data_IF_497578116545
#
_entry.id   IF_497578116545
#
_cell.length_a   1.000
_cell.length_b   1.000
_cell.length_c   1.000
_cell.angle_alpha   90.00
_cell.angle_beta   90.00
_cell.angle_gamma   90.00
#
_symmetry.space_group_name_H-M   'P 1'
#
loop_
_entity.id
_entity.type
_entity.pdbx_description
1 polymer ?
#
# COMPACT_ATOMS: atom_id res chain seq x y z
N UNK A 1 6.86 10.17 23.02
CA UNK A 1 6.19 11.33 21.95
C UNK A 1 7.13 12.27 21.38
N UNK A 2 8.07 13.53 22.26
CA UNK A 2 8.41 14.28 21.51
C UNK A 2 10.25 14.12 20.67
N UNK A 3 9.99 12.27 21.25
CA UNK A 3 11.18 12.13 21.03
C UNK A 3 11.66 11.91 19.41
N UNK A 4 12.57 12.36 18.39
CA UNK A 4 12.45 12.64 17.12
C UNK A 4 13.32 10.85 16.75
N UNK A 5 12.92 10.34 15.97
CA UNK A 5 12.74 8.84 15.68
C UNK A 5 13.79 9.34 14.33
N UNK A 6 13.68 9.83 13.67
CA UNK A 6 14.39 10.26 12.09
C UNK A 6 14.09 11.65 11.38
N UNK A 7 14.82 12.04 10.23
CA UNK A 7 14.10 13.15 9.36
C UNK A 7 13.76 12.99 7.78
N UNK A 8 12.48 13.57 7.33
CA UNK A 8 12.16 13.42 6.35
C UNK A 8 12.80 15.11 5.36
N UNK A 9 13.52 14.62 4.19
CA UNK A 9 13.49 15.83 3.13
C UNK A 9 12.55 16.04 2.71
N UNK A 10 11.84 15.81 2.32
CA UNK A 10 10.37 16.00 1.56
C UNK A 10 8.83 16.41 2.98
N UNK A 11 8.28 17.17 2.21
CA UNK A 11 6.78 16.92 3.07
C UNK A 11 6.07 15.98 3.18
N UNK A 12 5.74 15.28 4.06
CA UNK A 12 4.78 14.07 4.47
C UNK A 12 3.37 14.75 4.53
N UNK A 13 2.76 13.90 3.58
CA UNK A 13 1.20 14.35 3.64
C UNK A 13 0.87 12.80 2.85
N UNK A 14 -1.00 12.83 3.11
CA UNK A 14 -1.32 11.90 2.63
C UNK A 14 -2.51 11.60 1.31
N UNK A 15 -3.15 12.80 1.24
CA UNK A 15 -4.20 13.03 0.45
C UNK A 15 -4.32 13.19 -1.32
N UNK A 16 -3.46 12.13 -1.36
CA UNK A 16 -3.24 11.94 -3.08
C UNK A 16 -4.01 10.42 -3.53
N UNK A 17 -4.72 10.25 -4.69
CA UNK A 17 -5.58 9.38 -4.80
C UNK A 17 -4.32 7.71 -5.34
N UNK A 18 -3.06 8.40 -5.81
CA UNK A 18 -2.23 7.29 -6.51
C UNK A 18 -1.29 7.39 -5.40
N UNK A 19 -0.22 8.03 -5.27
CA UNK A 19 1.11 8.07 -4.87
C UNK A 19 1.33 9.14 -3.58
N UNK A 20 1.59 8.98 -2.52
CA UNK A 20 1.82 10.02 -1.76
C UNK A 20 2.91 9.62 -0.47
N UNK A 21 3.74 10.90 -0.08
CA UNK A 21 4.84 10.34 0.87
C UNK A 21 5.05 9.59 2.26
N UNK A 22 3.68 9.71 2.92
CA UNK A 22 3.65 8.97 3.56
C UNK A 22 3.26 7.47 3.46
N UNK A 23 2.77 6.86 2.59
CA UNK A 23 2.30 5.40 1.95
C UNK A 23 3.98 5.11 1.69
N UNK A 24 4.51 5.82 0.80
CA UNK A 24 5.99 5.48 0.70
C UNK A 24 7.03 5.33 1.89
N UNK A 25 6.68 6.42 2.72
CA UNK A 25 7.34 5.72 4.23
C UNK A 25 7.09 4.51 4.70
N UNK A 26 5.39 4.32 4.67
CA UNK A 26 5.39 2.70 5.36
C UNK A 26 5.57 1.93 4.50
N UNK A 27 5.44 1.89 3.28
CA UNK A 27 5.85 0.73 1.97
C UNK A 27 7.55 0.53 1.86
N UNK A 28 8.35 1.46 2.04
CA UNK A 28 9.86 1.62 2.42
C UNK A 28 10.02 0.80 3.26
N UNK A 29 9.17 1.20 4.76
CA UNK A 29 10.12 0.37 6.31
C UNK A 29 9.48 -1.02 5.89
N UNK A 30 7.92 -1.25 5.67
CA UNK A 30 8.19 -2.89 5.02
C UNK A 30 8.59 -3.89 4.45
N UNK A 31 9.13 -2.83 3.02
CA UNK A 31 9.99 -3.49 1.98
C UNK A 31 11.55 -3.49 2.78
N UNK A 32 11.65 -2.57 3.88
CA UNK A 32 13.36 -2.89 4.19
C UNK A 32 13.47 -4.64 5.64
N UNK A 33 12.03 -4.30 6.45
CA UNK A 33 11.96 -5.57 7.29
C UNK A 33 11.73 -6.49 6.53
N UNK A 34 11.01 -6.39 5.53
CA UNK A 34 10.90 -7.89 4.71
C UNK A 34 10.99 -7.83 3.25
N UNK A 35 12.85 -8.04 2.82
CA UNK A 35 13.28 -7.85 1.97
C UNK A 35 12.76 -8.63 0.84
N UNK A 36 12.31 -10.21 1.42
CA UNK A 36 12.44 -11.24 0.12
C UNK A 36 10.91 -11.32 -0.36
N UNK A 37 9.95 -9.85 0.62
CA UNK A 37 8.75 -10.11 0.08
C UNK A 37 9.00 -9.51 -1.76
N UNK A 38 8.10 -9.84 -2.59
CA UNK A 38 7.89 -9.63 -3.59
C UNK A 38 7.55 -8.28 -4.00
N UNK A 39 5.92 -8.04 -3.02
CA UNK A 39 5.65 -6.72 -3.14
C UNK A 39 4.88 -6.51 -1.45
N UNK A 40 5.27 -5.26 -1.22
CA UNK A 40 4.33 -5.02 -0.12
C UNK A 40 2.88 -3.80 -0.16
N UNK A 41 2.44 -4.44 0.48
CA UNK A 41 0.90 -3.41 0.39
C UNK A 41 0.76 -2.45 1.07
N UNK A 42 0.12 -1.27 0.99
CA UNK A 42 -0.81 -0.22 2.15
C UNK A 42 -2.09 0.12 1.79
N UNK A 43 -2.66 -0.04 2.60
CA UNK A 43 -4.07 0.45 2.31
C UNK A 43 -3.95 2.37 2.91
N UNK A 44 -3.18 2.09 3.84
CA UNK A 44 -3.14 3.43 4.15
C UNK A 44 -4.60 3.68 5.40
N UNK A 45 -3.80 5.48 6.23
CA UNK A 45 -4.54 5.49 7.08
C UNK A 45 -5.30 6.91 6.77
N UNK A 46 -6.40 6.84 7.49
CA UNK A 46 -6.96 7.96 6.75
C UNK A 46 -7.13 9.03 7.27
N UNK A 47 -5.84 9.11 8.39
CA UNK A 47 -5.82 10.64 9.35
C UNK A 47 -4.76 11.01 10.02
N UNK A 48 -3.90 11.32 9.04
CA UNK A 48 -2.37 11.65 9.39
C UNK A 48 -2.83 12.97 9.24
N UNK A 49 -2.32 13.67 10.11
CA UNK A 49 -1.67 15.36 10.00
C UNK A 49 -0.75 15.65 8.93
N UNK A 50 -0.39 16.01 8.48
CA UNK A 50 0.73 16.59 7.33
C UNK A 50 1.59 17.28 8.50
N UNK A 51 3.33 16.62 8.31
CA UNK A 51 3.96 17.17 8.65
C UNK A 51 4.94 17.90 7.61
N UNK A 52 5.04 19.44 7.55
CA UNK A 52 5.38 19.86 6.27
C UNK A 52 6.22 20.76 7.17
N UNK A 53 6.92 21.25 8.31
CA UNK A 53 7.03 22.75 8.44
C UNK A 53 8.82 21.90 8.64
N UNK A 54 10.12 22.32 8.20
CA UNK A 54 11.13 22.10 8.61
C UNK A 54 11.41 22.45 10.20
N UNK A 55 12.76 21.89 10.36
CA UNK A 55 13.89 22.65 11.50
C UNK A 55 14.53 23.54 10.62
N UNK A 56 15.12 23.89 12.01
CA UNK A 56 16.24 24.89 12.03
C UNK A 56 17.39 24.32 10.90
N UNK A 57 17.72 23.03 10.51
CA UNK A 57 18.33 22.11 9.47
C UNK A 57 18.05 22.28 8.24
N UNK A 58 16.22 22.37 7.74
CA UNK A 58 15.41 22.38 6.31
C UNK A 58 15.38 21.17 6.72
N UNK A 59 15.20 20.56 7.89
CA UNK A 59 14.78 18.94 7.73
C UNK A 59 13.08 18.93 8.27
N UNK A 60 12.54 18.16 8.27
CA UNK A 60 11.18 18.15 8.68
C UNK A 60 11.15 16.40 9.61
N UNK A 61 10.78 16.60 11.06
CA UNK A 61 11.49 15.69 12.24
C UNK A 61 10.33 14.92 12.26
N UNK A 62 10.53 13.67 12.70
CA UNK A 62 9.72 12.48 12.36
C UNK A 62 9.86 12.36 14.23
N UNK A 63 8.34 11.72 14.57
CA UNK A 63 8.85 12.21 15.94
C UNK A 63 8.19 10.69 16.47
N UNK A 64 8.38 9.55 17.62
CA UNK A 64 7.70 9.14 17.86
C UNK A 64 5.73 9.11 18.00
N UNK A 65 5.98 10.35 18.42
CA UNK A 65 4.04 10.62 18.59
C UNK A 65 3.60 11.04 17.20
N UNK A 66 4.14 11.18 15.84
CA UNK A 66 3.67 11.09 14.73
C UNK A 66 3.32 9.80 14.11
N UNK A 67 4.73 9.08 15.04
CA UNK A 67 4.39 7.84 14.26
C UNK A 67 3.33 7.09 14.43
N UNK A 68 2.85 7.20 16.06
CA UNK A 68 1.80 6.39 16.67
C UNK A 68 0.23 7.42 16.10
N UNK A 69 0.80 8.87 15.60
CA UNK A 69 -0.59 9.29 15.03
C UNK A 69 -0.72 8.76 13.72
N UNK A 70 0.08 8.44 12.74
CA UNK A 70 -0.29 8.00 11.88
C UNK A 70 -0.16 6.40 11.62
N UNK A 71 0.16 5.94 12.16
CA UNK A 71 -0.31 4.09 12.92
C UNK A 71 -0.80 3.85 14.08
N UNK A 72 -2.27 4.77 13.77
CA UNK A 72 -2.91 4.73 15.21
C UNK A 72 -3.53 3.14 15.94
N UNK A 73 -3.11 2.07 15.00
CA UNK A 73 -3.72 0.75 15.17
C UNK A 73 -2.82 -0.25 15.11
N UNK A 74 -1.99 -0.87 16.32
CA UNK A 74 -1.12 -1.78 16.41
C UNK A 74 -1.10 -3.24 15.66
N UNK A 75 -1.39 -2.89 14.28
CA UNK A 75 -1.69 -4.40 13.38
C UNK A 75 -0.65 -5.36 13.13
N UNK A 76 -1.21 -6.14 13.19
CA UNK A 76 -0.26 -7.60 12.77
C UNK A 76 0.08 -7.34 11.25
N UNK A 77 1.27 -7.25 10.99
CA UNK A 77 1.73 -7.45 9.49
C UNK A 77 2.18 -8.80 9.19
N UNK A 78 1.22 -9.37 7.63
CA UNK A 78 0.80 -10.73 7.37
C UNK A 78 1.49 -10.86 5.67
N UNK A 79 2.31 -12.07 5.79
CA UNK A 79 2.80 -11.89 4.24
C UNK A 79 1.93 -13.13 3.97
N UNK A 80 1.75 -13.36 2.20
CA UNK A 80 0.83 -14.34 1.84
C UNK A 80 1.67 -14.48 0.37
N UNK A 81 0.48 -15.50 -0.38
CA UNK A 81 1.12 -15.51 -2.00
C UNK A 81 0.12 -15.66 -2.54
N UNK A 82 0.34 -14.87 -3.57
CA UNK A 82 -0.81 -14.56 -4.64
C UNK A 82 -0.18 -14.74 -6.35
N UNK A 83 -1.07 -15.56 -7.13
CA UNK A 83 -1.12 -15.59 -8.73
C UNK A 83 -0.93 -14.58 -9.02
N UNK A 84 -0.01 -14.01 -10.23
CA UNK A 84 -0.26 -12.92 -11.00
C UNK A 84 -1.68 -12.54 -11.47
N UNK A 85 -2.24 -13.42 -11.71
CA UNK A 85 -3.80 -13.09 -12.39
C UNK A 85 -4.83 -13.15 -11.13
N UNK A 86 -4.42 -12.75 -9.60
CA UNK A 86 -5.35 -12.50 -9.02
C UNK A 86 -5.10 -11.20 -8.14
N UNK A 87 -3.57 -10.67 -8.92
CA UNK A 87 -2.89 -9.30 -8.51
C UNK A 87 -3.13 -8.32 -9.72
N UNK A 88 -3.85 -9.09 -11.16
CA UNK A 88 -4.30 -8.28 -11.73
C UNK A 88 -5.62 -8.12 -11.81
N UNK A 89 -6.62 -9.23 -11.56
CA UNK A 89 -8.05 -9.28 -11.06
C UNK A 89 -8.09 -8.14 -9.75
N UNK A 90 -7.40 -7.82 -8.75
CA UNK A 90 -7.44 -6.78 -7.87
C UNK A 90 -7.23 -5.59 -8.25
N UNK A 91 -5.76 -5.72 -8.83
CA UNK A 91 -5.87 -3.32 -9.60
C UNK A 91 -7.03 -3.48 -10.15
N UNK A 92 -7.24 -4.76 -10.94
CA UNK A 92 -8.65 -3.99 -12.13
C UNK A 92 -9.95 -3.75 -10.92
N UNK A 93 -9.73 -4.36 -9.87
CA UNK A 93 -11.52 -4.28 -8.70
C UNK A 93 -10.71 -2.45 -8.41
N UNK A 94 -9.70 -2.38 -7.59
CA UNK A 94 -8.95 -1.46 -7.07
C UNK A 94 -9.12 0.02 -8.31
N UNK A 95 -9.00 0.07 -9.02
CA UNK A 95 -9.04 0.91 -10.02
C UNK A 95 -10.36 0.96 -10.23
N UNK A 96 -11.59 0.06 -9.69
CA UNK A 96 -12.82 0.12 -10.28
C UNK A 96 -13.18 1.06 -9.19
N UNK A 97 -13.29 0.74 -7.82
CA UNK A 97 -13.40 1.09 -6.93
C UNK A 97 -13.09 2.84 -6.58
N UNK A 98 -12.42 3.30 -7.51
CA UNK A 98 -11.77 5.08 -7.39
C UNK A 98 -12.42 5.76 -8.93
N UNK A 99 -12.31 4.78 -9.65
CA UNK A 99 -12.40 5.14 -11.13
C UNK A 99 -13.77 4.72 -12.09
N UNK A 100 -14.18 4.38 -11.42
CA UNK A 100 -15.84 3.93 -11.96
C UNK A 100 -16.50 4.84 -12.48
N UNK A 101 -17.45 5.06 -13.59
CA UNK A 101 -18.15 6.06 -14.12
C UNK A 101 -19.13 6.15 -13.14
N UNK A 102 -19.94 4.91 -12.63
CA UNK A 102 -21.06 4.65 -11.61
C UNK A 102 -20.87 5.04 -10.12
N UNK A 103 -21.20 6.29 -9.70
CA UNK A 103 -20.78 6.50 -8.08
C UNK A 103 -21.19 5.44 -7.39
N UNK A 104 -22.19 4.61 -7.78
CA UNK A 104 -22.42 3.39 -6.90
C UNK A 104 -21.71 2.45 -6.79
N UNK A 105 -20.95 2.22 -7.76
CA UNK A 105 -19.41 1.15 -7.85
C UNK A 105 -18.41 1.71 -6.79
N UNK A 106 -18.87 2.98 -6.60
CA UNK A 106 -16.90 3.59 -5.96
C UNK A 106 -17.21 3.33 -4.40
N UNK A 107 -16.34 2.99 -4.22
CA UNK A 107 -15.43 2.31 -2.75
C UNK A 107 -15.06 3.09 -2.12
N UNK A 108 -13.99 3.94 -2.67
CA UNK A 108 -13.27 5.07 -1.76
C UNK A 108 -12.54 5.93 -2.72
N UNK A 109 -11.77 7.03 -2.05
CA UNK A 109 -11.32 7.66 -2.61
C UNK A 109 -9.32 8.21 -3.36
N UNK A 110 -9.25 6.78 -2.89
CA UNK A 110 -7.64 6.06 -3.24
C UNK A 110 -7.41 4.66 -3.83
N UNK A 111 -6.54 4.39 -4.63
CA UNK A 111 -6.07 3.35 -4.75
C UNK A 111 -5.25 2.68 -3.72
N UNK A 112 -5.28 1.55 -3.27
CA UNK A 112 -4.31 0.85 -2.30
C UNK A 112 -2.52 0.60 -3.13
N UNK A 113 -2.00 1.56 -1.83
CA UNK A 113 -0.14 1.74 -2.15
C UNK A 113 0.51 0.32 -2.46
N UNK A 114 1.55 0.37 -2.93
CA UNK A 114 2.40 -0.84 -3.19
C UNK A 114 3.80 -0.72 -3.66
N UNK A 115 4.64 -1.34 -3.29
CA UNK A 115 6.09 -1.22 -3.41
C UNK A 115 6.30 -2.40 -4.15
N UNK A 116 7.38 -2.47 -4.87
CA UNK A 116 8.09 -3.75 -5.79
C UNK A 116 7.28 -4.22 -7.10
N UNK A 117 6.21 -2.96 -7.27
CA UNK A 117 5.50 -3.44 -8.52
C UNK A 117 5.65 -2.20 -9.17
N UNK A 118 5.51 -2.09 -10.54
CA UNK A 118 4.90 -1.11 -11.41
C UNK A 118 3.83 -1.35 -12.21
N UNK A 119 2.42 -0.30 -12.17
CA UNK A 119 1.78 -0.31 -12.76
C UNK A 119 1.31 1.02 -13.86
N UNK A 120 1.06 0.31 -14.83
CA UNK A 120 0.58 1.52 -15.99
C UNK A 120 -0.95 1.01 -16.57
N UNK A 121 -1.79 2.31 -16.15
CA UNK A 121 -3.30 2.09 -16.16
C UNK A 121 -3.65 3.59 -16.72
N UNK A 122 -5.10 3.35 -17.53
CA UNK A 122 -6.05 4.33 -18.11
C UNK A 122 -7.02 4.22 -16.90
N UNK A 123 -6.98 5.90 -16.10
CA UNK A 123 -8.14 5.82 -15.04
C UNK A 123 -9.73 5.51 -15.96
N UNK A 124 -10.13 6.27 -17.19
CA UNK A 124 -11.59 6.27 -17.23
C UNK A 124 -11.38 5.10 -18.58
N UNK A 125 -10.52 4.06 -18.92
CA UNK A 125 -10.63 2.70 -19.69
C UNK A 125 -12.70 2.56 -19.01
N UNK A 126 -12.80 1.32 -19.47
CA UNK A 126 -13.75 0.52 -19.46
C UNK A 126 -13.46 -0.47 -18.28
N UNK A 127 -14.79 -0.56 -17.25
CA UNK A 127 -14.42 -1.88 -15.93
C UNK A 127 -13.44 -3.03 -16.97
N UNK A 128 -12.13 -3.41 -15.46
CA UNK A 128 -11.44 -4.38 -16.49
C UNK A 128 -10.76 -4.52 -17.09
N UNK A 129 -10.88 -3.15 -17.90
CA UNK A 129 -9.56 -3.09 -19.04
C UNK A 129 -8.53 -1.76 -18.85
N UNK A 130 -8.70 -1.17 -17.28
CA UNK A 130 -7.92 -0.23 -16.67
C UNK A 130 -6.45 -0.17 -16.97
N UNK A 131 -5.69 -1.51 -16.41
CA UNK A 131 -4.50 -2.09 -16.15
C UNK A 131 -3.87 -1.99 -17.67
N UNK A 132 -2.60 -1.77 -18.09
CA UNK A 132 -2.07 -1.68 -19.24
C UNK A 132 -0.89 -2.34 -19.28
N UNK A 133 -0.42 -2.45 -18.31
CA UNK A 133 1.00 -2.75 -17.88
C UNK A 133 1.26 -3.16 -16.44
N UNK A 134 1.71 -4.16 -15.88
CA UNK A 134 2.41 -4.39 -14.80
C UNK A 134 3.71 -4.66 -14.82
N UNK A 135 4.70 -4.93 -13.98
CA UNK A 135 5.90 -5.29 -13.52
C UNK A 135 6.16 -5.73 -12.03
N UNK A 136 6.53 -6.55 -11.81
CA UNK A 136 7.28 -7.12 -10.67
C UNK A 136 8.25 -6.76 -10.67
N UNK A 137 9.30 -6.48 -10.01
CA UNK A 137 10.76 -6.01 -9.81
C UNK A 137 10.83 -5.50 -11.71
N UNK A 138 11.61 -5.67 -11.97
CA UNK A 138 11.91 -5.27 -13.56
C UNK A 138 11.33 -6.39 -14.46
N UNK A 139 10.62 -7.54 -14.17
CA UNK A 139 9.63 -8.06 -15.53
C UNK A 139 8.23 -7.73 -15.56
N UNK A 140 7.52 -8.21 -16.53
CA UNK A 140 6.35 -7.94 -16.77
C UNK A 140 5.62 -9.37 -16.17
N UNK A 141 4.89 -8.99 -15.53
CA UNK A 141 3.56 -10.10 -14.77
C UNK A 141 3.36 -10.61 -15.35
N UNK A 142 3.63 -12.63 -14.59
CA UNK A 142 3.30 -13.62 -15.26
C UNK A 142 1.75 -14.12 -14.51
N UNK A 143 0.82 -14.31 -15.60
CA UNK A 143 -0.26 -14.86 -14.88
C UNK A 143 -0.50 -16.06 -13.82
N UNK A 144 0.72 -17.16 -14.03
CA UNK A 144 0.71 -18.21 -13.51
C UNK A 144 2.00 -17.91 -12.05
N UNK A 145 2.56 -17.30 -12.65
CA UNK A 145 4.20 -17.47 -11.06
C UNK A 145 3.12 -17.05 -10.05
N UNK A 146 3.75 -17.34 -8.83
CA UNK A 146 3.48 -17.01 -7.58
C UNK A 146 4.44 -15.93 -7.03
N UNK A 147 3.70 -15.04 -6.55
CA UNK A 147 4.18 -13.54 -6.16
C UNK A 147 4.06 -13.77 -4.20
N UNK A 148 5.29 -13.57 -3.43
CA UNK A 148 5.01 -12.87 -2.25
C UNK A 148 4.42 -11.46 -1.92
N UNK A 149 3.65 -11.42 -1.47
CA UNK A 149 2.89 -10.15 -1.04
C UNK A 149 3.12 -10.10 0.50
N UNK A 150 3.00 -8.65 1.30
CA UNK A 150 2.71 -8.27 2.29
C UNK A 150 1.82 -7.29 2.60
N UNK A 151 1.33 -7.02 3.98
CA UNK A 151 0.27 -6.39 4.13
C UNK A 151 -0.27 -6.15 5.57
N UNK A 152 -1.11 -5.14 6.17
CA UNK A 152 -1.02 -5.24 7.27
C UNK A 152 -2.50 -6.00 7.36
N UNK A 153 -2.77 -6.82 8.26
CA UNK A 153 -4.48 -7.40 8.74
C UNK A 153 -5.35 -6.53 9.48
N UNK A 154 -6.14 -6.94 9.08
CA UNK A 154 -7.45 -6.05 9.58
C UNK A 154 -8.08 -6.69 10.29
N UNK A 155 -8.86 -6.01 11.44
CA UNK A 155 -9.68 -6.89 11.79
C UNK A 155 -10.89 -7.49 11.53
N UNK A 156 -11.68 -8.55 11.83
CA UNK A 156 -12.11 -9.09 10.94
C UNK A 156 -12.44 -9.60 9.39
N UNK A 157 -11.34 -9.34 9.03
CA UNK A 157 -11.08 -9.92 7.96
C UNK A 157 -10.85 -11.87 7.69
N UNK A 158 -11.31 -12.12 6.27
CA UNK A 158 -10.89 -13.52 6.92
C UNK A 158 -9.56 -13.62 6.48
N UNK A 159 -8.92 -15.04 7.02
CA UNK A 159 -7.48 -15.28 7.15
C UNK A 159 -6.81 -15.27 6.19
N UNK A 160 -7.60 -15.63 5.09
CA UNK A 160 -6.91 -15.93 3.83
C UNK A 160 -6.85 -14.26 2.93
N UNK A 161 -8.00 -13.09 3.77
CA UNK A 161 -7.67 -11.63 2.91
C UNK A 161 -6.43 -10.80 3.42
N UNK A 162 -5.80 -9.96 2.37
CA UNK A 162 -4.37 -9.16 2.98
C UNK A 162 -5.20 -8.07 2.01
N UNK A 163 -5.36 -6.77 2.20
CA UNK A 163 -5.44 -5.77 1.77
C UNK A 163 -6.49 -5.92 1.02
N UNK A 164 -7.83 -6.34 1.16
CA UNK A 164 -8.92 -6.53 0.19
C UNK A 164 -8.85 -7.67 -0.63
N UNK A 165 -7.44 -8.04 -0.87
CA UNK A 165 -7.19 -9.33 -2.05
C UNK A 165 -7.75 -10.32 -1.13
N UNK A 166 -8.12 -11.26 -2.01
CA UNK A 166 -8.79 -12.83 -1.33
C UNK A 166 -8.30 -14.30 -2.07
N UNK A 167 -8.20 -14.94 -1.40
CA UNK A 167 -7.78 -16.35 -1.48
C UNK A 167 -6.18 -16.45 -1.54
N UNK A 168 -6.15 -15.70 -0.74
CA UNK A 168 -4.14 -15.60 -0.34
C UNK A 168 -3.74 -16.82 0.02
N UNK A 169 -3.08 -17.39 -0.59
CA UNK A 169 -2.05 -18.68 -0.07
C UNK A 169 -1.23 -18.34 1.13
N UNK A 170 -1.18 -19.53 1.80
CA UNK A 170 -0.29 -19.33 3.11
C UNK A 170 -0.16 -17.98 3.84
N UNK A 171 -1.06 -17.77 4.16
CA UNK A 171 -1.16 -16.35 4.81
C UNK A 171 -0.03 -16.56 6.46
N UNK A 172 0.94 -15.82 6.73
CA UNK A 172 1.62 -16.16 7.90
C UNK A 172 1.48 -14.73 8.17
N UNK A 173 1.69 -14.88 10.13
CA UNK A 173 2.10 -13.12 10.83
C UNK A 173 3.79 -13.38 10.38
N UNK A 174 4.50 -11.86 10.21
CA UNK A 174 4.95 -12.07 10.93
C UNK A 174 5.48 -12.20 12.23
N UNK A 175 7.16 -12.12 12.85
CA UNK A 175 7.43 -11.91 13.79
C UNK A 175 7.29 -10.59 14.41
N UNK A 176 6.59 -9.79 14.02
CA UNK A 176 7.23 -8.08 14.23
C UNK A 176 5.61 -7.47 14.32
#
# INVERSE_FOLDING_TARGET
>A
IYKVAGYSTIPLYRYFVVENPIDTLILNALKWKLPETDIVLSNGFRFCPPRTTPDSTGNIPITEGFIFDMLPVDSTVRTGAVTGKQLLDWLEKELNNVFAKDAVERFGGWVIKFKGMTVKFEAFAEKGKRVKEVKVGNSLIDNNKIYTICACERDGDPADMLCRMRNVQNPKNTPY
#
